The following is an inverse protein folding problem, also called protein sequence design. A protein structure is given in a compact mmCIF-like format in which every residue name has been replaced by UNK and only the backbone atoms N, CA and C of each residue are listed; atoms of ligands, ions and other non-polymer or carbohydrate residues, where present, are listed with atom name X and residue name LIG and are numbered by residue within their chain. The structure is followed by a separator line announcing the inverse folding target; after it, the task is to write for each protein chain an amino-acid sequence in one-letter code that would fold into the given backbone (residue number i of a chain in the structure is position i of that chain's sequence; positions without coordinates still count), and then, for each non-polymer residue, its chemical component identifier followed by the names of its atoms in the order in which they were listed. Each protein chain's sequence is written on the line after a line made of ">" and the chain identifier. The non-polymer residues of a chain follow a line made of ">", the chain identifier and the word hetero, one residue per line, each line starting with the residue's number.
data_IF_054110858265
#
_entry.id   IF_054110858265
#
_cell.length_a   1.000
_cell.length_b   1.000
_cell.length_c   1.000
_cell.angle_alpha   90.00
_cell.angle_beta   90.00
_cell.angle_gamma   90.00
#
_symmetry.space_group_name_H-M   'P 1'
#
loop_
_entity.id
_entity.type
_entity.pdbx_description
1 polymer ?
#
# COMPACT_ATOMS: atom_id res chain seq x y z
N UNK A 1 5.57 7.83 14.71
CA UNK A 1 4.57 8.36 15.24
C UNK A 1 3.39 7.67 14.21
N UNK A 2 3.70 7.74 12.65
CA UNK A 2 2.39 7.74 11.68
C UNK A 2 1.89 6.58 11.57
N UNK A 3 3.22 5.51 11.37
CA UNK A 3 3.14 4.18 10.94
C UNK A 3 2.32 3.47 11.36
N UNK A 4 2.13 3.91 13.26
CA UNK A 4 1.41 3.53 14.11
C UNK A 4 -0.25 3.79 14.47
N UNK A 5 -0.32 4.70 13.76
CA UNK A 5 -1.56 5.37 13.55
C UNK A 5 -2.24 4.37 12.11
N UNK A 6 -1.47 4.40 11.42
CA UNK A 6 -2.08 3.60 10.17
C UNK A 6 -2.81 2.33 10.56
N UNK A 7 -1.83 1.59 11.40
CA UNK A 7 -2.05 0.22 11.85
C UNK A 7 -2.94 0.00 12.61
N UNK A 8 -3.31 1.30 13.66
CA UNK A 8 -4.31 1.25 14.68
C UNK A 8 -6.19 1.65 13.68
N UNK A 9 -5.79 2.69 12.71
CA UNK A 9 -6.56 2.78 12.00
C UNK A 9 -7.41 1.84 10.74
N UNK A 10 -6.24 0.92 10.35
CA UNK A 10 -6.60 -0.15 8.98
C UNK A 10 -7.33 -1.03 10.19
N UNK A 11 -6.78 -1.62 11.23
CA UNK A 11 -7.29 -2.11 12.61
C UNK A 11 -8.47 -2.26 12.43
N UNK A 12 -8.89 -1.03 13.40
CA UNK A 12 -10.39 -0.58 13.73
C UNK A 12 -11.22 -1.32 12.71
N UNK A 13 -11.03 -0.51 11.40
CA UNK A 13 -11.74 -0.92 10.11
C UNK A 13 -11.89 -2.11 9.61
N UNK A 14 -11.09 -2.84 9.94
CA UNK A 14 -11.08 -4.48 9.52
C UNK A 14 -11.65 -4.89 9.91
N UNK A 15 -11.45 -5.18 11.17
CA UNK A 15 -12.26 -5.27 12.71
C UNK A 15 -13.68 -5.33 12.50
N UNK A 16 -13.69 -3.89 12.35
CA UNK A 16 -15.30 -3.65 11.81
C UNK A 16 -15.86 -4.34 10.88
N UNK A 17 -15.39 -5.12 9.49
CA UNK A 17 -15.84 -5.71 8.86
C UNK A 17 -15.95 -7.01 8.61
N UNK A 18 -15.68 -7.35 9.91
CA UNK A 18 -15.12 -8.77 10.36
C UNK A 18 -14.17 -9.66 9.81
N UNK A 19 -13.05 -8.90 9.87
CA UNK A 19 -11.41 -9.69 9.81
C UNK A 19 -10.68 -9.40 10.80
N UNK A 20 -10.01 -10.56 11.13
CA UNK A 20 -9.21 -10.98 12.02
C UNK A 20 -7.79 -10.09 12.08
N UNK A 21 -7.34 -8.84 12.53
CA UNK A 21 -6.05 -8.71 11.96
C UNK A 21 -4.85 -9.09 13.59
N UNK A 22 -3.89 -9.28 12.71
CA UNK A 22 -2.57 -10.13 13.50
C UNK A 22 -1.25 -9.42 12.99
N UNK A 23 -0.78 -8.44 14.05
CA UNK A 23 0.27 -7.34 13.74
C UNK A 23 1.90 -7.98 13.76
N UNK A 24 2.43 -8.13 12.77
CA UNK A 24 3.61 -8.49 12.69
C UNK A 24 4.70 -7.16 12.97
N UNK A 25 5.50 -7.21 13.56
CA UNK A 25 6.73 -6.63 13.39
C UNK A 25 7.76 -6.57 12.70
N UNK A 26 8.31 -6.14 12.04
CA UNK A 26 9.76 -5.99 10.99
C UNK A 26 10.68 -4.86 11.66
N UNK A 27 11.62 -4.76 11.98
CA UNK A 27 12.00 -4.28 13.00
C UNK A 27 13.97 -3.77 11.74
N UNK A 28 14.00 -4.69 10.55
CA UNK A 28 15.12 -4.63 9.83
C UNK A 28 14.25 -5.11 8.88
N UNK A 29 15.41 -5.11 7.41
CA UNK A 29 15.05 -5.39 5.91
C UNK A 29 15.68 -6.86 6.23
N UNK A 30 16.47 -7.46 7.13
CA UNK A 30 17.45 -8.83 7.46
C UNK A 30 16.07 -9.58 7.79
N UNK A 31 14.87 -9.09 8.82
CA UNK A 31 13.84 -10.19 9.53
C UNK A 31 12.20 -10.40 9.03
N UNK A 32 12.57 -9.84 7.50
CA UNK A 32 11.49 -9.58 6.38
C UNK A 32 11.16 -11.23 6.50
N UNK A 33 12.41 -12.21 5.78
CA UNK A 33 12.40 -13.05 5.18
C UNK A 33 11.72 -14.25 6.72
N UNK A 34 12.14 -14.47 7.96
CA UNK A 34 11.92 -15.05 9.08
C UNK A 34 10.63 -14.54 9.55
N UNK A 35 10.26 -13.16 9.13
CA UNK A 35 8.84 -13.23 9.50
C UNK A 35 7.90 -13.25 8.76
N UNK A 36 8.43 -13.20 7.21
CA UNK A 36 7.42 -14.08 6.24
C UNK A 36 6.88 -14.78 6.24
N UNK A 37 8.00 -16.32 6.68
CA UNK A 37 7.94 -17.80 6.99
C UNK A 37 6.57 -17.89 8.27
N UNK A 38 6.73 -17.12 9.26
CA UNK A 38 5.97 -17.49 10.71
C UNK A 38 4.63 -16.73 10.44
N UNK A 39 4.76 -15.91 9.50
CA UNK A 39 2.86 -15.44 8.98
C UNK A 39 2.46 -16.35 7.61
N UNK A 40 2.94 -16.50 7.24
CA UNK A 40 2.25 -17.28 5.62
C UNK A 40 1.58 -18.34 5.89
N UNK A 41 2.12 -19.20 6.68
CA UNK A 41 0.86 -19.84 7.50
C UNK A 41 -0.01 -19.94 8.06
N UNK A 42 -0.64 -18.27 8.58
CA UNK A 42 -1.61 -17.94 9.57
C UNK A 42 -2.69 -17.06 9.64
N UNK A 43 -2.02 -16.36 7.68
CA UNK A 43 -2.86 -15.74 7.25
C UNK A 43 -3.43 -15.61 5.90
N UNK A 44 -4.86 -15.18 5.65
CA UNK A 44 -5.07 -14.86 4.59
C UNK A 44 -4.99 -14.12 3.61
N UNK A 45 -4.50 -13.47 4.09
CA UNK A 45 -3.73 -11.91 3.32
C UNK A 45 -2.53 -11.37 3.91
N UNK A 46 -2.37 -10.29 3.27
CA UNK A 46 -0.84 -9.58 3.83
C UNK A 46 -1.49 -7.86 3.43
N UNK A 47 -1.39 -6.94 4.47
CA UNK A 47 -1.69 -5.79 4.32
C UNK A 47 -0.06 -5.16 4.86
N UNK A 48 0.21 -3.79 4.03
CA UNK A 48 1.33 -3.28 4.23
C UNK A 48 1.33 -1.82 4.40
N UNK A 49 1.35 -1.42 5.53
CA UNK A 49 1.25 0.05 5.92
C UNK A 49 2.73 0.71 5.13
N UNK A 50 2.70 2.36 4.52
CA UNK A 50 3.79 3.06 4.12
C UNK A 50 4.81 3.01 4.64
N UNK A 51 5.97 2.29 4.54
CA UNK A 51 6.97 1.91 5.26
C UNK A 51 8.49 1.30 4.11
N UNK A 52 9.89 2.78 4.73
CA UNK A 52 10.93 2.71 3.80
C UNK A 52 11.26 1.22 4.07
N UNK A 53 11.30 0.39 5.19
CA UNK A 53 12.14 -1.28 5.45
C UNK A 53 11.37 -1.92 4.43
N UNK A 54 9.87 -1.90 4.80
CA UNK A 54 9.38 -3.00 3.86
C UNK A 54 9.66 -2.66 2.48
N UNK A 55 9.44 -1.59 2.46
CA UNK A 55 9.47 -0.77 0.22
C UNK A 55 10.86 -0.90 -0.33
N UNK A 56 11.91 -1.15 0.54
CA UNK A 56 13.40 -1.25 0.25
C UNK A 56 13.71 -2.87 0.08
N UNK A 57 12.87 -3.92 0.47
CA UNK A 57 12.86 -5.58 0.22
C UNK A 57 11.60 -5.86 -0.23
N UNK A 58 10.69 -5.27 -1.13
CA UNK A 58 9.13 -5.51 -1.12
C UNK A 58 9.41 -7.13 -1.93
N UNK A 59 10.22 -6.52 -2.93
CA UNK A 59 10.68 -8.07 -3.67
C UNK A 59 10.61 -9.07 -2.92
N UNK A 60 11.35 -9.63 -1.58
CA UNK A 60 10.91 -10.41 -0.92
C UNK A 60 9.75 -10.53 0.10
N UNK A 61 9.06 -9.44 -0.04
CA UNK A 61 7.83 -9.48 0.55
C UNK A 61 6.86 -10.58 -0.41
N UNK A 62 6.83 -10.44 -1.58
CA UNK A 62 6.09 -10.57 -2.61
C UNK A 62 6.36 -11.93 -2.87
N UNK A 63 8.07 -12.11 -3.19
CA UNK A 63 8.22 -13.64 -3.08
C UNK A 63 7.55 -14.30 -2.19
N UNK A 64 7.98 -14.54 -1.25
CA UNK A 64 7.28 -15.26 -0.30
C UNK A 64 5.84 -14.99 -0.39
N UNK A 65 4.89 -14.77 -0.29
CA UNK A 65 3.43 -14.53 -0.60
C UNK A 65 3.44 -15.11 -1.73
N UNK A 66 3.92 -15.11 -2.37
CA UNK A 66 3.41 -15.72 -3.75
C UNK A 66 3.68 -17.12 -3.47
N UNK A 67 4.60 -17.69 -3.56
CA UNK A 67 4.93 -19.17 -2.78
C UNK A 67 4.01 -19.33 -2.00
N UNK A 68 3.54 -18.76 -1.13
CA UNK A 68 2.17 -18.71 -0.04
C UNK A 68 0.96 -18.94 -1.00
N UNK A 69 0.90 -18.25 -1.72
CA UNK A 69 -0.27 -17.96 -2.48
C UNK A 69 -0.96 -16.76 -1.84
N UNK A 70 -0.95 -15.86 -1.18
CA UNK A 70 -1.42 -15.18 -0.30
C UNK A 70 -1.61 -13.31 -1.05
N UNK A 71 -2.31 -12.79 -1.23
CA UNK A 71 -2.79 -11.75 -1.86
C UNK A 71 -1.70 -10.68 -1.01
N UNK A 72 -1.27 -9.54 -1.57
CA UNK A 72 -0.30 -8.24 -0.55
C UNK A 72 -1.12 -7.29 -0.71
N UNK A 73 -1.63 -6.22 0.00
CA UNK A 73 -2.64 -5.09 0.01
C UNK A 73 -1.68 -4.24 0.69
N UNK A 74 -0.86 -2.91 -0.56
CA UNK A 74 -0.03 -2.30 0.18
C UNK A 74 -0.76 -0.47 0.11
N UNK A 75 0.05 0.39 0.77
CA UNK A 75 -0.84 1.81 0.64
C UNK A 75 -0.09 2.54 -0.20
N UNK A 76 0.79 1.71 -1.09
CA UNK A 76 1.35 2.84 -2.32
C UNK A 76 1.12 2.46 -3.72
N UNK A 77 0.82 3.08 -4.62
CA UNK A 77 0.18 2.41 -6.01
C UNK A 77 1.89 2.35 -6.90
N UNK A 78 2.79 2.54 -6.34
CA UNK A 78 4.14 1.84 -6.90
C UNK A 78 4.04 0.70 -6.75
N UNK A 79 3.94 0.44 -5.63
CA UNK A 79 4.27 -1.32 -5.26
C UNK A 79 3.22 -2.51 -5.48
N UNK A 80 2.12 -2.06 -6.20
CA UNK A 80 1.23 -2.61 -6.84
C UNK A 80 1.79 -2.85 -8.35
N UNK A 81 2.29 -2.63 -8.83
CA UNK A 81 3.44 -2.47 -10.00
C UNK A 81 4.54 -3.47 -9.22
N UNK A 82 4.78 -3.60 -8.26
CA UNK A 82 6.13 -5.14 -8.03
C UNK A 82 5.51 -5.67 -7.72
N UNK A 83 3.98 -6.19 -7.67
CA UNK A 83 3.50 -7.15 -7.46
C UNK A 83 2.40 -7.10 -6.75
N UNK A 84 1.85 -6.19 -5.65
CA UNK A 84 1.01 -5.80 -4.82
C UNK A 84 -0.34 -6.19 -5.67
N UNK A 85 -1.32 -6.68 -4.73
CA UNK A 85 -2.65 -7.02 -5.77
C UNK A 85 -3.24 -5.82 -5.92
N UNK A 86 -3.88 -4.86 -4.38
CA UNK A 86 -4.27 -3.46 -4.43
C UNK A 86 -3.49 -2.85 -3.74
N UNK A 87 -3.62 -1.43 -4.13
CA UNK A 87 -3.94 -0.54 -3.20
C UNK A 87 -5.06 0.40 -3.70
N UNK A 88 -5.48 1.42 -2.27
CA UNK A 88 -6.03 2.90 -2.25
C UNK A 88 -4.94 3.92 -1.79
N UNK A 89 -4.08 4.19 -3.03
CA UNK A 89 -3.19 5.08 -2.82
C UNK A 89 -3.37 6.90 -3.31
N UNK A 90 -3.11 7.94 -2.60
CA UNK A 90 -2.54 8.66 -3.36
C UNK A 90 -1.36 8.58 -4.45
N UNK A 91 -1.78 9.15 -5.30
CA UNK A 91 -0.40 9.12 -6.94
C UNK A 91 0.62 10.01 -5.69
N UNK A 92 1.83 9.21 -5.86
CA UNK A 92 2.97 9.90 -5.49
C UNK A 92 3.59 11.13 -6.74
N UNK A 93 3.11 11.09 -7.86
CA UNK A 93 3.32 12.15 -8.55
C UNK A 93 2.63 13.07 -8.22
N UNK A 94 1.45 13.09 -7.93
CA UNK A 94 0.27 14.41 -7.51
C UNK A 94 0.72 14.96 -6.14
N UNK A 95 1.44 13.78 -5.07
CA UNK A 95 1.79 14.35 -3.73
C UNK A 95 3.28 15.13 -4.45
N UNK A 96 3.60 14.87 -5.12
CA UNK A 96 5.29 15.57 -6.01
C UNK A 96 4.81 16.96 -6.16
N UNK A 97 3.77 17.19 -6.89
CA UNK A 97 3.23 18.34 -7.57
C UNK A 97 2.65 19.43 -6.52
N UNK A 98 1.45 18.91 -5.36
CA UNK A 98 1.61 19.43 -4.72
C UNK A 98 2.33 20.06 -3.50
N UNK A 99 3.45 19.22 -2.96
CA UNK A 99 4.77 19.85 -2.89
C UNK A 99 5.11 20.70 -3.62
N UNK A 100 5.24 20.71 -4.70
CA UNK A 100 6.19 21.91 -5.06
C UNK A 100 5.57 22.92 -5.38
N UNK A 101 3.79 22.66 -5.56
CA UNK A 101 3.30 24.39 -5.24
C UNK A 101 3.32 25.07 -4.03
N UNK A 102 3.61 24.30 -3.02
CA UNK A 102 3.57 24.95 -1.42
C UNK A 102 5.07 25.49 -1.39
N UNK A 103 6.05 24.92 -2.02
CA UNK A 103 7.52 25.42 -2.47
C UNK A 103 7.30 26.81 -3.08
N UNK A 104 6.94 26.64 -3.91
CA UNK A 104 7.00 27.65 -5.02
C UNK A 104 5.70 29.19 -4.23
N UNK A 105 5.01 29.16 -3.75
CA UNK A 105 4.47 29.85 -2.67
C UNK A 105 5.45 30.39 -2.16
N UNK A 106 6.08 29.62 -1.06
CA UNK A 106 7.14 29.84 0.37
C UNK A 106 8.73 30.84 -0.60
N UNK A 107 8.97 30.32 -2.43
CA UNK A 107 10.23 31.04 -2.69
C UNK A 107 9.91 32.53 -3.59
N UNK A 108 8.19 32.45 -3.95
CA UNK A 108 8.06 33.62 -3.97
C UNK A 108 7.43 34.90 -2.93
N UNK A 109 8.13 34.47 -1.86
CA UNK A 109 8.20 35.14 -0.53
C UNK A 109 7.12 34.74 0.35
N UNK A 110 6.16 34.25 0.24
CA UNK A 110 5.31 34.07 1.21
C UNK A 110 5.85 33.45 2.43
N UNK A 111 5.37 33.62 3.68
CA UNK A 111 5.75 33.18 5.37
C UNK A 111 5.49 31.63 5.13
N UNK A 112 6.08 30.70 5.63
CA UNK A 112 6.08 29.38 5.69
C UNK A 112 4.94 29.24 6.52
N UNK A 113 4.56 29.94 7.84
CA UNK A 113 3.60 30.08 8.49
C UNK A 113 2.14 30.44 8.25
N UNK A 114 2.14 30.88 6.68
CA UNK A 114 1.16 31.16 5.97
C UNK A 114 0.85 30.54 5.21
N UNK A 115 1.89 29.36 4.66
CA UNK A 115 1.12 28.27 3.56
C UNK A 115 0.45 27.05 4.37
N UNK A 116 -0.43 26.53 4.07
CA UNK A 116 -1.28 25.77 5.11
C UNK A 116 -0.73 24.20 4.76
N UNK A 117 -0.49 23.51 5.72
CA UNK A 117 -0.63 21.92 4.97
C UNK A 117 -1.57 21.63 4.19
N UNK A 118 -0.95 21.20 3.10
CA UNK A 118 -2.09 20.31 2.27
C UNK A 118 -2.53 18.89 2.88
N UNK A 119 -4.05 18.97 3.03
CA UNK A 119 -4.12 17.60 3.89
C UNK A 119 -5.04 16.85 2.18
N UNK A 120 -4.21 15.71 1.47
CA UNK A 120 -4.89 14.77 0.63
C UNK A 120 -5.56 14.07 0.77
N UNK A 121 -6.78 13.64 0.71
CA UNK A 121 -7.52 12.63 1.59
C UNK A 121 -8.57 11.78 0.20
N UNK A 122 -8.02 11.79 -0.73
CA UNK A 122 -8.78 11.16 -2.02
C UNK A 122 -7.57 10.17 -2.31
N UNK A 123 -7.68 8.86 -2.58
CA UNK A 123 -7.45 8.02 -2.70
C UNK A 123 -7.69 7.33 -3.72
N UNK A 124 -6.81 6.76 -5.15
CA UNK A 124 -7.61 5.96 -6.50
C UNK A 124 -7.20 4.47 -6.07
N UNK A 125 -8.07 3.32 -5.93
CA UNK A 125 -7.91 2.18 -5.97
C UNK A 125 -6.81 1.89 -7.20
N UNK A 126 -6.06 1.24 -7.22
CA UNK A 126 -4.69 0.33 -7.82
C UNK A 126 -4.81 -0.69 -7.68
N UNK A 127 -5.04 -1.31 -9.12
CA UNK A 127 -5.03 -2.98 -9.26
C UNK A 127 -3.80 -3.53 -10.09
N UNK A 128 -3.64 -4.91 -9.91
CA UNK A 128 -2.62 -5.91 -10.28
C UNK A 128 -3.64 -6.85 -10.99
N UNK A 129 -4.01 -6.98 -12.18
CA UNK A 129 -5.03 -7.96 -12.56
C UNK A 129 -4.11 -9.36 -12.61
N UNK A 130 -2.72 -9.19 -13.21
CA UNK A 130 -1.64 -10.44 -13.43
C UNK A 130 -1.81 -10.97 -12.12
N UNK A 131 -1.86 -10.52 -10.75
CA UNK A 131 -1.66 -11.03 -9.04
C UNK A 131 -2.83 -11.88 -9.21
N UNK A 132 -4.26 -10.62 -10.00
CA UNK A 132 -5.88 -11.20 -9.06
C UNK A 132 -5.81 -12.62 -10.08
N UNK A 133 -5.25 -12.90 -11.30
CA UNK A 133 -5.25 -13.63 -12.18
C UNK A 133 -4.32 -15.21 -11.47
N UNK A 134 -3.02 -14.87 -10.96
CA UNK A 134 -2.16 -15.95 -10.85
C UNK A 134 -2.73 -16.44 -9.36
N UNK A 135 -3.73 -15.82 -8.48
CA UNK A 135 -3.95 -16.13 -7.16
C UNK A 135 -5.91 -16.68 -7.07
N UNK A 136 -6.36 -16.90 -8.33
CA UNK A 136 -7.78 -17.12 -9.06
C UNK A 136 -8.74 -15.77 -7.85
N UNK A 137 -8.20 -14.54 -7.67
CA UNK A 137 -9.19 -13.61 -7.12
C UNK A 137 -9.80 -12.83 -8.37
N UNK A 138 -10.94 -12.93 -7.96
CA UNK A 138 -12.19 -12.40 -8.73
C UNK A 138 -12.41 -10.68 -8.35
N UNK A 139 -12.26 -9.88 -8.89
CA UNK A 139 -12.10 -8.86 -8.83
C UNK A 139 -13.60 -8.03 -8.95
N UNK A 140 -15.00 -7.27 -7.89
CA UNK A 140 -15.92 -7.08 -8.36
C UNK A 140 -15.95 -5.77 -9.51
N UNK A 141 -16.75 -6.24 -10.55
CA UNK A 141 -17.31 -5.02 -11.65
C UNK A 141 -16.90 -3.39 -11.20
N UNK A 142 -17.62 -3.33 -10.45
CA UNK A 142 -17.62 -1.89 -9.52
C UNK A 142 -16.29 -2.02 -9.00
N UNK A 143 -15.50 -2.27 -8.23
CA UNK A 143 -14.15 -2.09 -8.03
C UNK A 143 -12.96 -2.32 -9.29
N UNK A 144 -13.41 -2.58 -10.28
CA UNK A 144 -12.65 -2.01 -11.91
C UNK A 144 -13.01 -1.20 -12.29
N UNK A 145 -14.16 -0.58 -12.32
CA UNK A 145 -14.75 0.45 -12.57
C UNK A 145 -14.12 2.12 -12.73
N UNK A 146 -13.81 1.46 -10.96
CA UNK A 146 -13.33 2.88 -10.18
C UNK A 146 -11.46 2.88 -10.24
N UNK A 147 -11.14 2.00 -10.68
CA UNK A 147 -9.73 1.54 -10.64
C UNK A 147 -8.24 1.59 -11.52
N UNK A 148 -7.25 2.10 -11.38
CA UNK A 148 -6.75 2.27 -12.08
C UNK A 148 -5.97 0.79 -12.23
N UNK A 149 -5.46 0.56 -14.07
CA UNK A 149 -4.83 -0.60 -13.52
C UNK A 149 -3.46 -0.47 -13.93
N UNK A 150 -2.95 -0.92 -12.82
CA UNK A 150 -0.61 -0.43 -12.33
C UNK A 150 -0.85 -2.02 -14.12
N UNK A 151 -1.44 -3.19 -13.41
CA UNK A 151 -0.79 -4.49 -14.86
C UNK A 151 -2.04 -4.86 -15.01
N UNK A 152 -2.13 -5.06 -16.00
CA UNK A 152 -2.53 -5.80 -17.02
C UNK A 152 -2.60 -7.44 -16.95
N UNK A 153 -3.63 -8.42 -16.78
CA UNK A 153 -3.95 -9.53 -16.62
C UNK A 153 -3.07 -10.29 -18.06
N UNK A 154 -2.53 -11.26 -18.09
CA UNK A 154 -2.34 -11.75 -19.39
C UNK A 154 -3.47 -12.72 -20.42
N UNK A 155 -2.90 -12.57 -21.15
CA UNK A 155 -4.14 -12.91 -22.43
C UNK A 155 -3.94 -14.35 -22.76
#
# INVERSE_FOLDING_TARGET
>A
MYKRQQVESFKKYAEKDGLNVVEYAVPSTNEINTTMSVMTGKVDAIWTPQDNTIASAFSTVISSANQAKIPVYTTVDTMVKEGGLASVAQSQYELGKATARSAVKVLKGKKVKDVPVDVIDDGTPTLNLKVAQDLNITIPDDVLKQSDIAVKADK
#
